data_IF_883137068426
#
_entry.id   IF_883137068426
#
_cell.length_a   1.000
_cell.length_b   1.000
_cell.length_c   1.000
_cell.angle_alpha   90.00
_cell.angle_beta   90.00
_cell.angle_gamma   90.00
#
_symmetry.space_group_name_H-M   'P 1'
#
loop_
_entity.id
_entity.type
_entity.pdbx_description
1 polymer ?
#
# COMPACT_ATOMS: atom_id res chain seq x y z
N UNK A 1 -25.00 11.24 -16.34
CA UNK A 1 -24.95 9.59 -16.86
C UNK A 1 -24.14 8.91 -16.42
N UNK A 2 -22.91 9.34 -16.26
CA UNK A 2 -21.97 8.05 -15.51
C UNK A 2 -22.79 7.20 -14.81
N UNK A 3 -23.18 7.09 -13.57
CA UNK A 3 -23.99 6.81 -12.82
C UNK A 3 -25.60 6.53 -12.40
N UNK A 4 -26.30 6.46 -14.12
CA UNK A 4 -27.15 6.33 -14.46
C UNK A 4 -27.71 4.75 -14.57
N UNK A 5 -26.77 4.30 -14.78
CA UNK A 5 -27.26 2.68 -14.82
C UNK A 5 -27.15 1.76 -13.62
N UNK A 6 -26.59 3.06 -12.81
CA UNK A 6 -26.13 2.40 -11.33
C UNK A 6 -27.45 3.21 -10.02
N UNK A 7 -28.98 3.53 -10.68
CA UNK A 7 -29.85 4.02 -10.30
C UNK A 7 -29.99 5.52 -9.39
N UNK A 8 -28.72 6.31 -9.62
CA UNK A 8 -28.62 7.39 -9.68
C UNK A 8 -29.38 8.72 -10.74
N UNK A 9 -30.33 9.15 -10.19
CA UNK A 9 -31.51 10.15 -10.64
C UNK A 9 -30.48 11.41 -11.48
N UNK A 10 -30.79 11.99 -11.87
CA UNK A 10 -30.41 13.57 -12.39
C UNK A 10 -30.22 14.57 -10.79
N UNK A 11 -31.64 14.50 -10.33
CA UNK A 11 -32.03 15.33 -9.48
C UNK A 11 -30.86 14.99 -8.10
N UNK A 12 -30.75 13.40 -7.92
CA UNK A 12 -30.16 12.61 -6.86
C UNK A 12 -28.66 13.44 -7.20
N UNK A 13 -28.26 12.97 -8.62
CA UNK A 13 -26.78 13.80 -8.84
C UNK A 13 -26.61 14.82 -8.38
N UNK A 14 -27.25 16.36 -8.65
CA UNK A 14 -27.52 17.52 -8.75
C UNK A 14 -27.57 17.85 -7.21
N UNK A 15 -28.37 16.94 -6.38
CA UNK A 15 -27.92 17.25 -4.77
C UNK A 15 -26.74 16.49 -4.21
N UNK A 16 -25.68 15.53 -4.53
CA UNK A 16 -24.63 15.06 -3.98
C UNK A 16 -23.42 15.76 -4.13
N UNK A 17 -23.55 16.73 -6.12
CA UNK A 17 -22.84 17.80 -5.83
C UNK A 17 -23.16 18.88 -5.62
N UNK A 18 -23.89 19.13 -5.14
CA UNK A 18 -23.61 20.64 -3.76
C UNK A 18 -23.18 20.10 -2.26
N UNK A 19 -23.12 18.69 -2.13
CA UNK A 19 -22.66 18.46 -0.53
C UNK A 19 -21.50 17.80 -0.47
N UNK A 20 -21.01 16.41 -1.65
CA UNK A 20 -20.22 15.95 -1.78
C UNK A 20 -18.93 16.15 -2.05
N UNK A 21 -17.98 16.92 -1.33
CA UNK A 21 -17.15 17.75 -1.69
C UNK A 21 -15.63 16.70 -2.52
N UNK A 22 -15.46 15.46 -1.60
CA UNK A 22 -14.82 14.47 -2.29
C UNK A 22 -15.37 13.99 -4.06
N UNK A 23 -16.28 13.95 -4.08
CA UNK A 23 -17.12 13.51 -5.42
C UNK A 23 -16.76 15.00 -6.58
N UNK A 24 -17.20 16.07 -5.71
CA UNK A 24 -16.88 17.14 -6.74
C UNK A 24 -15.45 17.07 -7.46
N UNK A 25 -14.49 16.97 -6.46
CA UNK A 25 -13.06 17.63 -6.65
C UNK A 25 -12.72 16.00 -7.57
N UNK A 26 -13.29 14.47 -7.09
CA UNK A 26 -13.28 13.63 -8.49
C UNK A 26 -13.68 13.92 -9.38
N UNK A 27 -14.90 14.28 -10.14
CA UNK A 27 -15.58 15.35 -10.54
C UNK A 27 -14.74 15.83 -11.92
N UNK A 28 -13.87 17.11 -11.12
CA UNK A 28 -13.47 17.72 -11.76
C UNK A 28 -12.20 16.95 -12.37
N UNK A 29 -11.23 15.96 -11.80
CA UNK A 29 -10.32 15.95 -11.83
C UNK A 29 -10.89 14.55 -13.47
N UNK A 30 -11.95 14.05 -13.09
CA UNK A 30 -12.22 13.42 -14.53
C UNK A 30 -12.52 14.33 -15.51
N UNK A 31 -12.96 15.16 -15.63
CA UNK A 31 -13.13 16.29 -16.67
C UNK A 31 -11.97 17.03 -17.00
N UNK A 32 -10.51 16.51 -16.40
CA UNK A 32 -9.06 17.33 -16.76
C UNK A 32 -9.81 19.10 -16.09
N UNK A 33 -10.49 19.34 -15.25
CA UNK A 33 -10.22 20.98 -15.08
C UNK A 33 -9.46 21.40 -13.94
N UNK A 34 -8.61 19.81 -13.11
CA UNK A 34 -7.81 19.84 -12.36
C UNK A 34 -6.92 18.84 -12.78
N UNK A 35 -5.53 18.72 -12.11
CA UNK A 35 -3.98 17.85 -12.32
C UNK A 35 -4.20 16.77 -11.36
N UNK A 36 -4.70 16.97 -10.04
CA UNK A 36 -4.62 16.36 -9.22
C UNK A 36 -5.78 16.45 -8.29
N UNK A 37 -5.80 15.93 -7.45
CA UNK A 37 -7.00 15.88 -6.27
C UNK A 37 -6.46 15.24 -4.97
N UNK A 38 -6.17 16.15 -3.66
CA UNK A 38 -6.42 15.78 -2.47
C UNK A 38 -7.32 16.00 -1.53
N UNK A 39 -7.71 15.14 -0.90
CA UNK A 39 -8.81 15.07 -0.43
C UNK A 39 -9.06 14.19 0.99
N UNK A 40 -9.84 14.54 2.09
CA UNK A 40 -9.65 13.89 3.54
C UNK A 40 -10.45 14.73 4.38
N UNK A 41 -9.51 14.73 6.16
CA UNK A 41 -9.83 15.66 7.42
C UNK A 41 -10.71 15.86 7.40
N UNK A 42 -11.55 14.98 7.33
CA UNK A 42 -13.33 14.49 7.77
C UNK A 42 -13.71 13.07 7.20
N UNK A 43 -14.66 12.44 7.73
CA UNK A 43 -15.15 10.96 7.61
C UNK A 43 -13.96 9.88 7.64
N UNK A 44 -13.94 8.89 6.75
CA UNK A 44 -13.01 7.92 7.07
C UNK A 44 -12.25 7.26 5.70
N UNK A 45 -10.78 7.20 4.90
CA UNK A 45 -10.46 7.09 3.70
C UNK A 45 -11.28 6.06 2.70
N UNK A 46 -12.10 4.88 3.35
CA UNK A 46 -13.08 3.89 2.64
C UNK A 46 -14.42 5.17 1.90
N UNK A 47 -14.74 6.24 2.63
CA UNK A 47 -15.64 7.28 2.00
C UNK A 47 -15.09 7.81 0.99
N UNK A 48 -14.04 8.55 0.71
CA UNK A 48 -13.47 9.27 -0.35
C UNK A 48 -12.68 8.07 -1.08
N UNK A 49 -12.48 6.97 -0.56
CA UNK A 49 -11.91 6.06 -2.15
C UNK A 49 -13.51 5.53 -2.29
N UNK A 50 -14.72 5.63 -1.99
CA UNK A 50 -16.06 5.27 -2.78
C UNK A 50 -16.10 6.27 -3.74
N UNK A 51 -15.90 7.81 -4.09
CA UNK A 51 -16.26 8.39 -4.86
C UNK A 51 -14.72 8.03 -5.91
N UNK A 52 -14.06 7.85 -5.57
CA UNK A 52 -12.55 7.50 -6.70
C UNK A 52 -12.93 6.71 -7.40
N UNK A 53 -13.89 5.30 -6.76
CA UNK A 53 -14.11 4.38 -7.63
C UNK A 53 -15.35 4.56 -8.33
N UNK A 54 -16.17 5.23 -8.03
CA UNK A 54 -17.86 5.72 -8.69
C UNK A 54 -17.03 6.40 -9.82
N UNK A 55 -16.12 7.29 -10.02
CA UNK A 55 -16.03 8.35 -10.81
C UNK A 55 -15.21 7.52 -11.86
N UNK A 56 -13.70 7.79 -11.20
CA UNK A 56 -12.48 7.13 -12.15
C UNK A 56 -12.44 5.50 -11.91
N UNK A 57 -12.72 5.12 -11.38
CA UNK A 57 -12.16 3.79 -11.13
C UNK A 57 -11.05 3.06 -11.29
N UNK A 58 -10.45 1.90 -10.90
CA UNK A 58 -8.98 1.25 -11.12
C UNK A 58 -8.35 1.75 -12.67
N UNK A 59 -7.27 1.59 -12.72
CA UNK A 59 -6.68 1.60 -14.52
C UNK A 59 -6.78 0.52 -14.36
N UNK A 60 -6.51 0.04 -15.84
CA UNK A 60 -6.46 -0.91 -16.51
C UNK A 60 -5.41 -1.69 -15.87
N UNK A 61 -5.99 -3.28 -15.55
CA UNK A 61 -4.77 -4.40 -15.01
C UNK A 61 -5.14 -4.81 -13.53
N UNK A 62 -5.34 -3.78 -13.14
CA UNK A 62 -5.39 -3.21 -11.31
C UNK A 62 -6.91 -3.38 -10.51
N UNK A 63 -6.45 -4.49 -9.83
CA UNK A 63 -7.86 -5.14 -9.58
C UNK A 63 -8.19 -4.61 -7.87
N UNK A 64 -7.17 -4.11 -7.36
CA UNK A 64 -6.98 -3.80 -5.81
C UNK A 64 -6.67 -2.00 -5.57
N UNK A 65 -7.43 -1.65 -4.64
CA UNK A 65 -6.67 -0.21 -4.09
C UNK A 65 -5.86 -0.51 -2.90
N UNK A 66 -5.27 0.20 -2.96
CA UNK A 66 -4.00 0.39 -1.62
C UNK A 66 -3.64 1.28 -0.65
N UNK A 67 -3.33 1.63 0.28
CA UNK A 67 -2.45 2.44 1.15
C UNK A 67 -1.44 2.23 1.27
N UNK A 68 -0.51 3.50 0.85
CA UNK A 68 1.02 3.63 1.35
C UNK A 68 1.01 4.43 1.78
N UNK A 69 1.55 4.29 3.40
CA UNK A 69 2.35 5.51 3.93
C UNK A 69 3.85 5.48 3.98
N UNK A 70 4.51 6.82 3.39
CA UNK A 70 5.37 6.89 3.88
C UNK A 70 6.09 7.74 5.24
N UNK A 71 6.98 7.46 5.60
CA UNK A 71 7.64 7.59 7.25
C UNK A 71 8.81 8.32 6.85
N UNK A 72 8.95 9.65 7.08
CA UNK A 72 10.58 10.11 6.72
C UNK A 72 11.03 10.33 8.40
N UNK A 73 11.43 8.85 8.74
CA UNK A 73 12.79 9.01 10.54
C UNK A 73 13.66 9.75 10.23
N UNK A 74 14.21 10.10 10.77
CA UNK A 74 15.29 10.73 11.79
C UNK A 74 16.58 10.15 10.47
N UNK A 75 17.10 9.01 10.31
CA UNK A 75 17.98 8.51 9.66
C UNK A 75 17.53 7.84 8.23
N UNK A 76 16.32 7.57 7.98
CA UNK A 76 16.25 6.72 6.93
C UNK A 76 14.52 7.19 6.80
N UNK A 77 13.83 6.68 5.51
CA UNK A 77 12.75 6.56 4.62
C UNK A 77 12.14 4.90 4.72
N UNK A 78 10.58 5.09 5.48
CA UNK A 78 10.33 3.87 5.42
C UNK A 78 8.38 3.92 4.95
N UNK A 79 8.07 3.22 3.60
CA UNK A 79 7.06 2.82 3.63
C UNK A 79 6.47 1.50 4.03
N UNK A 80 5.17 1.71 4.29
CA UNK A 80 4.27 0.50 4.79
C UNK A 80 2.99 0.56 3.90
N UNK A 81 2.80 -0.83 3.56
CA UNK A 81 1.34 -1.34 2.63
C UNK A 81 0.76 -2.42 3.16
N UNK A 82 -0.33 -2.56 3.13
CA UNK A 82 -1.55 -1.65 3.34
C UNK A 82 -2.01 -0.77 4.47
N UNK A 83 -1.84 0.08 4.89
CA UNK A 83 -1.88 0.56 5.89
C UNK A 83 -3.78 0.92 6.26
N UNK A 84 -4.31 0.68 5.09
CA UNK A 84 -6.04 1.27 5.53
C UNK A 84 -7.01 1.01 4.59
N UNK A 85 -6.63 0.01 3.67
CA UNK A 85 -7.66 -0.32 3.01
C UNK A 85 -8.21 -1.89 2.69
N UNK A 86 -7.13 -3.16 2.66
CA UNK A 86 -8.06 -4.26 2.73
C UNK A 86 -7.33 -4.96 4.27
N UNK A 87 -8.50 -5.28 4.41
CA UNK A 87 -8.45 -6.40 5.63
C UNK A 87 -7.62 -7.11 6.10
N UNK A 88 -7.70 -8.64 5.10
CA UNK A 88 -7.39 -9.56 5.03
C UNK A 88 -6.79 -10.02 3.11
N UNK A 89 -5.58 -9.11 2.88
CA UNK A 89 -6.17 -9.21 1.63
C UNK A 89 -4.98 -10.86 1.17
N UNK A 90 -5.82 -11.59 -0.44
CA UNK A 90 -4.78 -12.21 -0.79
C UNK A 90 -3.37 -12.46 -0.94
N UNK A 91 -2.70 -13.72 -1.23
CA UNK A 91 -1.13 -13.89 -2.17
C UNK A 91 -1.38 -13.17 -3.07
N UNK A 92 -1.82 -12.77 -4.15
CA UNK A 92 -2.37 -12.66 -5.32
C UNK A 92 -2.80 -10.54 -5.49
N UNK A 93 -3.72 -10.44 -4.49
CA UNK A 93 -3.60 -9.10 -3.91
C UNK A 93 -2.57 -8.34 -3.09
N UNK A 94 -1.53 -8.73 -2.14
CA UNK A 94 -0.83 -8.13 -2.00
C UNK A 94 0.56 -8.55 -2.57
N UNK A 95 0.83 -9.22 -3.90
CA UNK A 95 1.27 -9.47 -4.99
C UNK A 95 1.17 -7.94 -5.49
N UNK A 96 -0.11 -7.71 -5.86
CA UNK A 96 -0.23 -6.34 -6.80
C UNK A 96 -0.27 -4.91 -5.76
N UNK A 97 -0.57 -5.26 -4.69
CA UNK A 97 -0.14 -3.98 -3.60
C UNK A 97 1.39 -3.77 -3.54
N UNK A 98 2.40 -4.57 -3.36
CA UNK A 98 3.63 -4.32 -3.74
C UNK A 98 3.87 -3.85 -4.53
N UNK A 99 3.99 -4.68 -6.17
CA UNK A 99 4.26 -4.11 -7.17
C UNK A 99 3.59 -2.30 -7.51
N UNK A 100 2.70 -2.25 -6.82
CA UNK A 100 1.71 -1.10 -7.05
C UNK A 100 2.55 0.16 -6.61
N UNK A 101 3.07 -0.20 -5.31
CA UNK A 101 3.86 0.32 -3.98
C UNK A 101 5.33 0.57 -4.69
N UNK A 102 5.78 -0.21 -4.83
CA UNK A 102 7.05 -0.08 -5.56
C UNK A 102 7.38 0.48 -7.07
N UNK A 103 6.01 0.49 -7.79
CA UNK A 103 6.09 1.71 -8.97
C UNK A 103 5.75 3.11 -8.28
N UNK A 104 4.88 3.43 -7.46
CA UNK A 104 5.06 4.61 -6.71
C UNK A 104 6.66 4.85 -6.17
N UNK A 105 7.10 4.22 -5.55
CA UNK A 105 8.01 4.76 -4.69
C UNK A 105 9.07 5.10 -6.15
N UNK A 106 9.01 4.70 -7.07
CA UNK A 106 9.86 4.65 -8.36
C UNK A 106 9.49 6.08 -9.03
N UNK A 107 8.32 6.63 -9.15
CA UNK A 107 7.70 8.08 -9.53
C UNK A 107 8.19 9.35 -8.83
N UNK A 108 8.66 8.60 -7.35
CA UNK A 108 9.28 9.80 -6.76
C UNK A 108 10.50 9.45 -6.53
N UNK A 109 11.11 8.62 -7.65
CA UNK A 109 13.12 8.91 -7.63
C UNK A 109 13.64 7.70 -6.31
N UNK A 110 12.67 7.38 -5.70
CA UNK A 110 13.25 6.26 -4.76
C UNK A 110 13.10 4.43 -5.19
N UNK A 111 14.81 4.18 -5.07
CA UNK A 111 14.76 2.62 -5.50
C UNK A 111 13.53 1.94 -4.24
N UNK A 112 13.01 1.52 -4.83
CA UNK A 112 12.68 0.12 -3.67
C UNK A 112 12.85 -0.74 -3.27
N UNK A 113 12.96 -1.09 -2.16
CA UNK A 113 13.56 -2.10 -1.60
C UNK A 113 12.61 -3.34 -0.56
N UNK A 114 12.44 -4.08 -1.06
CA UNK A 114 10.65 -4.84 -0.26
C UNK A 114 11.28 -5.85 0.38
N UNK A 115 10.45 -5.54 1.49
CA UNK A 115 10.58 -6.77 2.45
C UNK A 115 9.20 -7.34 3.12
N UNK A 116 8.71 -8.95 2.95
CA UNK A 116 7.57 -9.23 3.28
C UNK A 116 7.52 -9.45 4.72
N UNK A 117 7.23 -8.90 5.28
CA UNK A 117 6.86 -8.79 7.18
C UNK A 117 5.78 -10.24 7.22
N UNK A 118 6.69 -10.91 8.17
CA UNK A 118 5.83 -11.94 8.77
C UNK A 118 6.29 -12.44 10.38
N UNK A 119 5.84 -13.05 11.01
CA UNK A 119 6.20 -13.64 12.70
C UNK A 119 7.39 -14.53 12.34
N UNK A 120 7.69 -15.47 11.17
CA UNK A 120 8.53 -16.38 10.42
C UNK A 120 9.22 -15.21 9.98
N UNK A 121 11.00 -15.88 9.80
CA UNK A 121 12.25 -16.10 9.19
C UNK A 121 12.41 -17.05 8.01
N UNK A 122 12.29 -16.31 6.81
CA UNK A 122 12.44 -17.58 5.60
C UNK A 122 11.98 -19.11 5.98
N UNK A 123 11.19 -19.17 6.08
CA UNK A 123 10.03 -20.77 6.36
C UNK A 123 10.44 -20.93 7.92
N UNK A 124 10.67 -20.51 9.10
CA UNK A 124 10.57 -20.94 10.25
C UNK A 124 9.14 -21.38 10.94
N UNK A 125 8.17 -20.89 10.03
CA UNK A 125 6.56 -21.28 10.33
C UNK A 125 5.86 -21.66 9.42
N UNK A 126 4.85 -22.49 9.77
CA UNK A 126 4.11 -22.54 8.57
C UNK A 126 2.61 -22.39 8.32
N UNK A 127 2.40 -21.22 9.45
CA UNK A 127 1.05 -20.70 9.33
C UNK A 127 0.38 -20.45 8.38
N UNK A 128 -0.75 -19.77 8.36
CA UNK A 128 -1.59 -19.53 7.15
C UNK A 128 -0.63 -17.67 6.80
N UNK A 129 -0.82 -17.17 7.77
CA UNK A 129 -0.06 -15.65 7.19
C UNK A 129 1.86 -15.76 7.06
N UNK A 130 2.46 -16.42 7.05
CA UNK A 130 3.86 -17.14 6.74
C UNK A 130 3.81 -17.40 5.16
N UNK A 131 3.00 -18.36 5.21
CA UNK A 131 2.90 -19.57 3.56
C UNK A 131 1.85 -18.14 2.82
N UNK A 132 1.60 -17.68 3.26
CA UNK A 132 0.87 -16.57 2.25
C UNK A 132 1.39 -15.30 1.68
N UNK A 133 2.69 -14.95 3.04
CA UNK A 133 3.94 -14.10 2.37
C UNK A 133 4.84 -14.81 1.61
N UNK A 134 5.20 -15.84 1.59
CA UNK A 134 5.58 -16.69 0.56
C UNK A 134 4.80 -17.04 -0.52
N UNK A 135 3.81 -17.24 -1.04
CA UNK A 135 3.51 -17.05 -2.20
C UNK A 135 3.52 -15.44 -2.86
N UNK A 136 3.13 -14.96 -1.88
CA UNK A 136 3.51 -13.53 -2.61
C UNK A 136 4.77 -13.21 -2.72
N UNK A 137 5.73 -13.29 -2.60
CA UNK A 137 7.38 -13.21 -2.65
C UNK A 137 7.23 -13.80 -4.44
N UNK A 138 6.35 -15.27 -4.15
CA UNK A 138 6.75 -16.26 -5.61
C UNK A 138 6.37 -15.26 -6.80
N UNK A 139 4.76 -15.08 -6.28
CA UNK A 139 4.25 -13.65 -7.50
C UNK A 139 4.71 -12.57 -7.78
N UNK A 140 5.53 -11.99 -6.85
CA UNK A 140 5.98 -10.55 -6.98
C UNK A 140 6.94 -10.89 -8.25
N UNK A 141 8.04 -12.15 -7.37
CA UNK A 141 9.06 -12.51 -8.76
C UNK A 141 8.76 -12.89 -10.01
N UNK A 142 8.25 -13.01 -10.32
CA UNK A 142 7.07 -13.19 -11.32
C UNK A 142 6.75 -12.34 -12.36
N UNK A 143 6.05 -11.74 -11.73
CA UNK A 143 5.12 -9.86 -11.95
C UNK A 143 6.38 -8.86 -11.97
N UNK A 144 7.50 -8.91 -10.86
CA UNK A 144 7.86 -7.16 -11.43
C UNK A 144 9.22 -8.16 -10.61
N UNK A 145 10.62 -9.26 -11.55
CA UNK A 145 11.46 -9.33 -11.84
C UNK A 145 12.31 -8.31 -11.31
N UNK A 146 11.95 -6.92 -11.90
CA UNK A 146 12.81 -5.99 -11.64
C UNK A 146 13.00 -5.33 -10.20
N UNK A 147 12.52 -5.99 -9.54
CA UNK A 147 11.93 -5.23 -7.86
C UNK A 147 12.92 -6.92 -7.09
N UNK A 148 14.06 -5.56 -6.10
CA UNK A 148 14.73 -5.77 -5.17
C UNK A 148 13.60 -6.61 -3.87
N UNK A 149 13.21 -7.54 -4.00
CA UNK A 149 12.16 -8.09 -3.02
C UNK A 149 12.69 -9.37 -2.07
N UNK A 150 12.73 -9.23 -0.81
CA UNK A 150 12.65 -11.04 -0.16
C UNK A 150 11.56 -10.87 0.72
N UNK A 151 11.88 -12.47 1.85
CA UNK A 151 10.87 -12.62 2.50
C UNK A 151 10.56 -14.09 2.59
N UNK A 152 9.52 -14.32 3.21
CA UNK A 152 8.92 -13.49 4.93
C UNK A 152 10.31 -13.33 5.55
N UNK A 153 10.08 -12.27 6.68
CA UNK A 153 11.09 -12.08 7.42
C UNK A 153 10.21 -11.25 8.74
N UNK A 154 11.29 -11.07 9.93
CA UNK A 154 10.91 -10.48 10.87
C UNK A 154 10.78 -8.96 10.58
N UNK A 155 10.20 -7.53 11.23
CA UNK A 155 10.52 -6.63 10.66
C UNK A 155 12.01 -5.64 11.69
N UNK A 156 12.71 -6.84 12.25
CA UNK A 156 14.20 -6.19 12.49
C UNK A 156 15.38 -6.73 11.46
N UNK A 157 15.06 -7.67 11.27
CA UNK A 157 15.55 -8.74 10.11
C UNK A 157 15.27 -7.83 8.41
N UNK A 158 14.09 -7.23 8.34
CA UNK A 158 14.25 -6.30 7.22
C UNK A 158 14.47 -4.90 7.40
N UNK A 159 14.74 -4.44 8.66
CA UNK A 159 15.15 -2.92 8.33
C UNK A 159 16.73 -2.60 9.10
N UNK A 160 17.28 -3.80 9.03
CA UNK A 160 18.55 -4.04 9.25
C UNK A 160 19.55 -5.12 8.45
N UNK A 161 20.36 -5.07 7.37
CA UNK A 161 20.77 -5.60 6.27
C UNK A 161 22.28 -6.62 7.13
N UNK A 162 22.32 -6.88 8.04
CA UNK A 162 23.55 -6.67 8.51
C UNK A 162 23.17 -8.03 9.51
N UNK A 163 21.97 -7.79 9.95
CA UNK A 163 21.08 -9.06 10.82
C UNK A 163 20.67 -10.08 9.49
N UNK A 164 20.23 -9.43 8.60
CA UNK A 164 18.89 -10.26 7.40
C UNK A 164 20.58 -11.38 6.91
N UNK A 165 21.64 -11.09 6.69
CA UNK A 165 22.70 -12.01 6.08
C UNK A 165 23.16 -12.94 6.97
N UNK A 166 22.91 -12.82 8.27
CA UNK A 166 23.62 -13.67 9.30
C UNK A 166 22.39 -14.39 9.45
N UNK A 167 21.27 -14.47 9.31
CA UNK A 167 20.30 -15.30 9.47
C UNK A 167 19.74 -16.02 8.29
N UNK A 168 19.90 -15.20 6.78
CA UNK A 168 19.93 -15.40 5.40
C UNK A 168 20.99 -15.23 4.60
N UNK A 169 21.91 -16.09 4.25
CA UNK A 169 23.56 -15.54 3.36
C UNK A 169 22.55 -15.44 2.36
N UNK A 170 21.63 -16.16 1.67
CA UNK A 170 21.47 -16.38 0.02
C UNK A 170 20.47 -15.00 -0.46
N UNK A 171 19.85 -14.32 1.19
CA UNK A 171 19.42 -13.44 0.91
C UNK A 171 19.02 -12.30 -0.32
N UNK A 172 18.16 -11.94 -1.58
CA UNK A 172 18.50 -11.45 -2.49
C UNK A 172 17.81 -9.83 -2.14
N UNK A 173 17.61 -9.46 -0.96
CA UNK A 173 17.40 -8.35 -0.37
C UNK A 173 18.85 -7.15 -0.18
N UNK A 174 19.63 -6.66 -0.54
CA UNK A 174 20.53 -5.78 -0.31
C UNK A 174 20.65 -4.84 0.42
N UNK A 175 21.16 -4.88 1.45
CA UNK A 175 21.15 -3.27 2.61
C UNK A 175 19.45 -3.55 3.56
N UNK A 176 19.10 -2.56 3.84
CA UNK A 176 17.63 -2.37 4.44
C UNK A 176 16.69 -2.33 3.77
N UNK A 177 15.86 -2.86 3.72
CA UNK A 177 14.31 -2.71 3.25
C UNK A 177 13.66 -1.10 3.23
N UNK A 178 13.11 -0.70 2.73
CA UNK A 178 12.83 0.96 2.68
C UNK A 178 11.17 0.59 2.41
N UNK A 179 10.70 -1.08 2.13
CA UNK A 179 9.37 -0.86 1.13
C UNK A 179 8.70 -1.98 2.66
N UNK A 180 7.79 -1.93 3.35
CA UNK A 180 7.64 -3.07 3.91
C UNK A 180 5.73 -3.46 3.82
N UNK A 181 5.99 -4.90 3.50
CA UNK A 181 4.50 -5.20 2.83
C UNK A 181 3.74 -6.30 4.10
N UNK A 182 3.07 -5.23 4.47
CA UNK A 182 2.15 -6.38 5.64
C UNK A 182 1.12 -7.32 5.69
N UNK A 183 0.78 -8.79 6.13
CA UNK A 183 -0.18 -9.68 5.73
C UNK A 183 -1.04 -9.25 6.07
N UNK A 184 -1.66 -8.37 6.44
CA UNK A 184 -3.13 -7.82 6.81
C UNK A 184 -3.29 -6.35 7.55
N UNK A 185 -4.31 -5.99 7.16
CA UNK A 185 -4.35 -4.71 7.79
C UNK A 185 -4.14 -4.27 9.72
N UNK A 186 -4.46 -4.68 10.62
CA UNK A 186 -3.63 -4.84 11.73
C UNK A 186 -2.27 -5.12 11.77
N UNK A 187 -1.79 -5.72 10.94
CA UNK A 187 -0.23 -5.39 11.35
C UNK A 187 0.24 -4.26 10.74
N UNK A 188 -0.30 -4.01 9.65
CA UNK A 188 0.09 -2.34 9.16
C UNK A 188 -0.10 -1.12 9.71
N UNK A 189 -1.34 -1.35 10.06
CA UNK A 189 -1.61 -0.21 10.63
C UNK A 189 -0.99 0.15 12.20
N UNK A 190 -0.99 -1.16 12.87
CA UNK A 190 0.00 -0.69 14.09
C UNK A 190 1.49 -0.76 14.09
N UNK A 191 1.92 -1.61 12.87
CA UNK A 191 3.35 -1.11 13.18
C UNK A 191 3.43 0.33 11.94
N UNK A 192 2.56 1.04 11.84
CA UNK A 192 2.68 2.31 10.99
C UNK A 192 2.76 3.23 12.43
N UNK A 193 1.75 2.99 13.29
CA UNK A 193 1.11 4.31 13.87
C UNK A 193 2.45 3.87 15.32
N UNK A 194 3.12 2.81 15.83
CA UNK A 194 3.96 2.33 16.52
C UNK A 194 5.14 2.80 15.79
N UNK A 195 6.14 2.71 14.93
CA UNK A 195 6.91 3.46 14.11
C UNK A 195 7.01 4.89 13.89
N UNK A 196 5.98 5.59 13.67
CA UNK A 196 5.92 6.88 13.28
C UNK A 196 5.95 7.84 14.71
N UNK A 197 5.55 7.10 15.80
CA UNK A 197 5.54 7.83 17.21
C UNK A 197 6.99 7.18 17.67
N UNK A 198 7.11 6.04 17.94
CA UNK A 198 8.34 5.60 18.73
C UNK A 198 9.80 6.04 18.16
N UNK A 199 9.79 5.84 16.72
CA UNK A 199 10.97 6.08 15.87
C UNK A 199 11.21 7.44 15.82
N UNK A 200 10.51 8.60 16.73
CA UNK A 200 10.88 10.15 16.54
C UNK A 200 10.23 10.69 15.06
N UNK A 201 9.28 9.76 14.61
CA UNK A 201 9.31 9.90 13.23
C UNK A 201 7.78 11.20 12.92
N UNK A 202 7.76 12.38 12.90
CA UNK A 202 6.85 13.78 13.16
C UNK A 202 6.27 13.24 12.03
N UNK A 203 7.20 13.36 10.52
CA UNK A 203 6.51 13.14 9.28
C UNK A 203 5.73 12.10 8.42
N UNK A 204 4.40 11.40 8.51
CA UNK A 204 4.24 10.59 8.20
C UNK A 204 3.14 11.43 6.67
N UNK A 205 3.34 10.61 5.56
CA UNK A 205 2.63 11.08 3.91
C UNK A 205 2.09 9.97 3.64
#
# INVERSE_FOLDING_TARGET
>A
KMTARKGVTEQLAKIDMRRRLSLIGTMMLHKGEVDGLICGTWSTPLTHLNYVDQVIGNRPGVSTYAAMNGLLLPDRQVFLVDTHINYDPTAEQLAEITVMAAEEMRRFGIQPKAALLSHSNFGSSNQPSALKMRETLALVKKKAPWLEIDGEMHGDVALDGDVRVAQMADTTLIGDANLLVLPNLDAANIAYNLLKTAAGGNIAI
#
